data_IF_432300033450
#
_entry.id   IF_432300033450
#
_cell.length_a   1.000
_cell.length_b   1.000
_cell.length_c   1.000
_cell.angle_alpha   90.00
_cell.angle_beta   90.00
_cell.angle_gamma   90.00
#
_symmetry.space_group_name_H-M   'P 1'
#
loop_
_entity.id
_entity.type
_entity.pdbx_description
1 polymer ?
#
# COMPACT_ATOMS: atom_id res chain seq x y z
N UNK A 1 13.69 -7.97 -0.64
CA UNK A 1 13.96 -7.75 1.32
C UNK A 1 12.90 -8.82 2.13
N UNK A 2 11.56 -9.50 1.35
CA UNK A 2 10.81 -10.75 1.84
C UNK A 2 11.42 -11.97 1.90
N UNK A 3 11.70 -12.42 0.88
CA UNK A 3 12.62 -13.64 0.12
C UNK A 3 13.61 -14.12 1.35
N UNK A 4 14.49 -13.10 1.59
CA UNK A 4 15.63 -13.24 2.66
C UNK A 4 14.88 -13.39 4.21
N UNK A 5 14.32 -12.34 4.46
CA UNK A 5 13.55 -12.33 5.76
C UNK A 5 12.84 -13.85 5.79
N UNK A 6 12.58 -14.28 4.85
CA UNK A 6 11.66 -15.58 4.99
C UNK A 6 12.81 -16.67 4.73
N UNK A 7 14.36 -16.47 4.72
CA UNK A 7 15.31 -17.25 4.33
C UNK A 7 15.34 -18.45 2.99
N UNK A 8 14.17 -17.61 2.30
CA UNK A 8 14.11 -18.76 1.13
C UNK A 8 14.71 -17.60 -0.39
N UNK A 9 15.45 -18.57 -1.07
CA UNK A 9 16.20 -18.03 -2.62
C UNK A 9 15.08 -17.01 -3.53
N UNK A 10 15.28 -15.80 -3.82
CA UNK A 10 14.69 -15.48 -4.92
C UNK A 10 15.96 -15.84 -6.25
N UNK A 11 15.31 -16.69 -6.82
CA UNK A 11 16.13 -17.26 -8.16
C UNK A 11 15.91 -16.41 -9.37
N UNK A 12 16.76 -16.11 -10.35
CA UNK A 12 16.89 -15.82 -11.36
C UNK A 12 15.16 -16.00 -12.50
N UNK A 13 14.49 -16.92 -12.09
CA UNK A 13 13.66 -17.02 -12.86
C UNK A 13 12.30 -16.73 -11.74
N UNK A 14 12.16 -16.54 -10.51
CA UNK A 14 11.04 -16.07 -9.83
C UNK A 14 11.61 -14.32 -10.00
N UNK A 15 12.53 -14.17 -10.40
CA UNK A 15 12.81 -12.67 -10.06
C UNK A 15 11.58 -12.04 -12.14
N UNK A 16 12.37 -12.88 -12.91
CA UNK A 16 11.81 -12.67 -14.36
C UNK A 16 10.41 -13.06 -14.05
N UNK A 17 9.59 -13.93 -13.73
CA UNK A 17 8.16 -14.12 -13.70
C UNK A 17 7.69 -12.47 -12.72
N UNK A 18 8.08 -12.40 -11.50
CA UNK A 18 7.99 -10.93 -11.24
C UNK A 18 7.56 -9.17 -11.84
N UNK A 19 8.72 -9.71 -12.38
CA UNK A 19 9.02 -8.58 -13.22
C UNK A 19 8.08 -8.36 -14.66
N UNK A 20 7.88 -9.65 -15.15
CA UNK A 20 7.26 -9.70 -15.94
C UNK A 20 5.72 -9.46 -15.63
N UNK A 21 5.24 -9.58 -14.40
CA UNK A 21 3.97 -9.54 -14.01
C UNK A 21 3.40 -7.80 -13.50
N UNK A 22 4.60 -7.49 -13.32
CA UNK A 22 4.85 -5.96 -12.62
C UNK A 22 4.16 -5.02 -14.13
N UNK A 23 4.97 -5.34 -15.13
CA UNK A 23 4.78 -4.94 -16.44
C UNK A 23 3.91 -5.17 -17.00
N UNK A 24 3.29 -6.58 -17.61
CA UNK A 24 2.06 -6.31 -17.52
C UNK A 24 0.65 -6.09 -16.84
N UNK A 25 1.33 -5.73 -15.67
CA UNK A 25 -0.14 -5.02 -14.91
C UNK A 25 0.17 -3.60 -14.17
N UNK A 26 0.52 -2.82 -14.83
CA UNK A 26 1.06 -1.28 -14.02
C UNK A 26 -0.23 -0.76 -13.35
N UNK A 27 0.34 -0.45 -11.95
CA UNK A 27 -0.54 -0.01 -11.11
C UNK A 27 -1.42 1.31 -11.57
N UNK A 28 -2.67 1.66 -11.28
CA UNK A 28 -3.09 2.34 -11.54
C UNK A 28 -3.95 1.97 -13.26
N UNK A 29 -3.61 1.20 -13.55
CA UNK A 29 -4.22 1.16 -15.47
C UNK A 29 -5.39 1.23 -15.44
N UNK A 30 -6.60 1.28 -14.11
CA UNK A 30 -8.10 1.87 -14.40
C UNK A 30 -8.49 3.09 -13.26
N UNK A 31 -7.40 3.79 -13.02
CA UNK A 31 -7.06 5.26 -12.20
C UNK A 31 -7.70 4.69 -10.66
N UNK A 32 -7.64 5.31 -9.85
CA UNK A 32 -7.22 5.25 -7.94
C UNK A 32 -8.81 5.96 -7.74
N UNK A 33 -9.20 4.77 -6.64
CA UNK A 33 -10.38 5.24 -6.31
C UNK A 33 -10.21 6.55 -5.13
N UNK A 34 -9.90 7.80 -5.30
CA UNK A 34 -10.71 8.64 -4.06
C UNK A 34 -11.49 8.53 -3.44
N UNK A 35 -11.57 8.51 -1.88
CA UNK A 35 -12.47 8.43 -0.78
C UNK A 35 -12.60 9.76 -0.38
N UNK A 36 -13.92 9.94 0.10
CA UNK A 36 -14.02 11.07 0.59
C UNK A 36 -14.61 10.65 2.15
N UNK A 37 -13.90 10.67 2.81
CA UNK A 37 -14.23 9.62 4.18
C UNK A 37 -15.53 10.57 4.71
N UNK A 38 -15.84 12.28 4.83
CA UNK A 38 -17.00 12.45 5.19
C UNK A 38 -18.01 12.29 4.31
N UNK A 39 -18.10 12.51 3.22
CA UNK A 39 -19.49 12.34 2.28
C UNK A 39 -19.92 11.13 2.31
N UNK A 40 -18.85 9.92 2.02
CA UNK A 40 -18.86 8.54 1.63
C UNK A 40 -19.18 7.73 3.01
N UNK A 41 -18.55 8.44 4.69
CA UNK A 41 -19.02 7.20 5.49
C UNK A 41 -19.06 8.33 6.88
N UNK A 42 -19.48 9.57 6.79
CA UNK A 42 -19.26 10.37 7.86
C UNK A 42 -18.71 10.72 9.09
N UNK A 43 -17.63 10.29 8.22
CA UNK A 43 -16.11 10.02 9.18
C UNK A 43 -14.90 11.62 8.99
N UNK A 44 -15.10 12.23 9.94
CA UNK A 44 -13.98 13.24 10.19
C UNK A 44 -12.33 12.64 9.97
N UNK A 45 -11.97 12.79 8.80
CA UNK A 45 -10.50 12.75 8.21
C UNK A 45 -9.36 12.55 9.94
N UNK A 46 -9.29 13.15 10.59
CA UNK A 46 -8.66 14.06 11.97
C UNK A 46 -9.01 12.98 13.10
N UNK A 47 -10.41 12.88 13.35
CA UNK A 47 -10.85 11.62 14.51
C UNK A 47 -9.89 10.07 14.00
N UNK A 48 -10.72 10.04 12.50
CA UNK A 48 -9.71 8.63 12.11
C UNK A 48 -8.41 8.45 12.30
N UNK A 49 -7.51 9.30 11.84
CA UNK A 49 -6.05 9.30 12.16
C UNK A 49 -5.50 9.22 13.34
N UNK A 50 -6.36 10.22 14.25
CA UNK A 50 -6.09 9.93 15.86
C UNK A 50 -6.27 8.31 16.38
N UNK A 51 -7.45 7.54 15.73
CA UNK A 51 -7.58 5.96 16.75
C UNK A 51 -5.92 5.55 16.04
N UNK A 52 -5.58 5.69 14.79
CA UNK A 52 -4.76 5.13 14.18
C UNK A 52 -3.18 5.87 14.74
N UNK A 53 -3.09 6.56 15.79
CA UNK A 53 -1.79 7.35 16.17
C UNK A 53 -0.03 6.32 16.04
N UNK A 54 -0.98 5.60 17.02
CA UNK A 54 -0.05 4.63 17.38
C UNK A 54 0.81 4.08 16.38
N UNK A 55 0.13 3.32 15.51
CA UNK A 55 -0.02 2.62 14.20
C UNK A 55 1.09 3.50 13.20
N UNK A 56 0.45 4.62 12.79
CA UNK A 56 1.36 5.56 12.39
C UNK A 56 2.52 5.82 12.46
N UNK A 57 2.43 6.43 14.10
CA UNK A 57 4.09 6.65 14.99
C UNK A 57 5.01 5.49 14.65
N UNK A 58 4.56 4.15 14.57
CA UNK A 58 5.17 2.73 14.66
C UNK A 58 5.60 2.58 13.11
N UNK A 59 5.41 2.92 11.90
CA UNK A 59 4.98 2.89 10.66
C UNK A 59 5.10 4.29 9.85
N UNK A 60 6.19 4.60 9.60
CA UNK A 60 6.17 5.47 8.59
C UNK A 60 5.99 5.53 7.00
N UNK A 61 4.10 5.80 7.13
CA UNK A 61 3.16 5.65 6.17
C UNK A 61 3.02 6.82 5.66
N UNK A 62 2.93 6.84 4.54
CA UNK A 62 2.61 8.18 3.50
C UNK A 62 1.30 8.13 3.96
N UNK A 63 1.10 9.27 4.69
CA UNK A 63 -0.49 9.62 4.52
C UNK A 63 -0.87 10.34 3.24
N UNK A 64 -2.34 9.53 2.90
CA UNK A 64 -2.92 9.67 1.69
C UNK A 64 -3.30 11.58 1.91
N UNK A 65 -3.05 12.25 1.31
CA UNK A 65 -3.67 14.12 1.60
C UNK A 65 -4.17 14.12 0.21
N UNK A 66 -6.21 13.85 0.46
CA UNK A 66 -6.63 14.37 -0.59
C UNK A 66 -7.08 15.72 0.21
#
# INVERSE_FOLDING_TARGET
KIYQRAGLPLTPAARAELQAYIDAHPRGRHGQVIYNLREDFGVEPAALRERFETYLQRFPVALEVN
#
